data_IF_234223913537
#
_entry.id   IF_234223913537
#
_cell.length_a   1.000
_cell.length_b   1.000
_cell.length_c   1.000
_cell.angle_alpha   90.00
_cell.angle_beta   90.00
_cell.angle_gamma   90.00
#
_symmetry.space_group_name_H-M   'P 1'
#
loop_
_entity.id
_entity.type
_entity.pdbx_description
1 polymer ?
#
# COMPACT_ATOMS: atom_id res chain seq x y z
N UNK A 1 3.32 -55.09 21.08
CA UNK A 1 4.37 -53.65 20.48
C UNK A 1 3.74 -53.59 19.71
N UNK A 2 3.15 -52.58 19.49
CA UNK A 2 2.70 -52.15 17.97
C UNK A 2 3.51 -50.97 17.89
N UNK A 3 4.40 -50.70 16.47
CA UNK A 3 4.96 -49.50 16.30
C UNK A 3 3.97 -48.79 15.07
N UNK A 4 3.70 -47.57 16.17
CA UNK A 4 2.62 -46.43 15.14
C UNK A 4 4.14 -45.25 14.42
N UNK A 5 4.37 -46.08 12.75
CA UNK A 5 4.49 -44.99 12.29
C UNK A 5 4.59 -43.63 12.50
N UNK A 6 5.35 -42.81 12.31
CA UNK A 6 4.97 -41.09 13.08
C UNK A 6 4.38 -40.30 11.07
N UNK A 7 3.31 -40.08 11.30
CA UNK A 7 3.01 -39.08 9.89
C UNK A 7 2.96 -38.21 10.38
N UNK A 8 3.85 -37.37 11.55
CA UNK A 8 3.74 -36.02 12.25
C UNK A 8 5.03 -35.22 12.24
N UNK A 9 5.99 -36.08 11.80
CA UNK A 9 7.21 -35.28 11.29
C UNK A 9 7.83 -34.63 10.37
N UNK A 10 6.62 -34.93 9.42
CA UNK A 10 7.26 -34.35 8.23
C UNK A 10 6.45 -32.94 7.71
N UNK A 11 5.34 -32.66 8.61
CA UNK A 11 5.03 -31.23 8.77
C UNK A 11 5.32 -30.12 9.61
N UNK A 12 6.39 -30.52 10.61
CA UNK A 12 7.15 -29.59 11.74
C UNK A 12 7.95 -29.25 10.46
N UNK A 13 8.83 -30.30 9.64
CA UNK A 13 9.99 -29.31 9.52
C UNK A 13 9.79 -28.47 8.20
N UNK A 14 8.54 -28.28 7.26
CA UNK A 14 8.26 -27.49 6.44
C UNK A 14 7.79 -26.44 6.62
N UNK A 15 7.30 -25.91 8.06
CA UNK A 15 7.21 -25.12 8.67
C UNK A 15 8.06 -24.35 8.64
N UNK A 16 9.10 -24.84 9.21
CA UNK A 16 10.53 -24.21 10.23
C UNK A 16 11.13 -23.86 9.17
N UNK A 17 11.20 -24.80 7.84
CA UNK A 17 11.72 -24.10 6.30
C UNK A 17 11.32 -22.99 5.80
N UNK A 18 9.99 -22.73 6.25
CA UNK A 18 9.39 -21.75 5.18
C UNK A 18 9.58 -20.37 6.10
N UNK A 19 9.39 -20.59 7.38
CA UNK A 19 9.48 -19.29 8.58
C UNK A 19 11.21 -19.28 8.11
N UNK A 20 11.87 -19.93 8.05
CA UNK A 20 13.45 -19.72 8.12
C UNK A 20 13.61 -19.01 6.77
N UNK A 21 13.03 -19.38 5.61
CA UNK A 21 12.98 -18.67 4.28
C UNK A 21 12.84 -17.47 4.26
N UNK A 22 11.56 -17.00 5.34
CA UNK A 22 11.02 -16.21 5.19
C UNK A 22 12.32 -14.82 6.02
N UNK A 23 12.92 -15.21 7.26
CA UNK A 23 13.83 -14.37 7.82
C UNK A 23 15.22 -14.30 7.10
N UNK A 24 15.28 -15.25 6.39
CA UNK A 24 16.89 -15.12 5.33
C UNK A 24 16.22 -14.32 4.15
N UNK A 25 15.50 -14.19 3.65
CA UNK A 25 14.87 -12.67 2.70
C UNK A 25 15.17 -11.13 3.15
N UNK A 26 14.73 -11.63 4.54
CA UNK A 26 14.75 -10.01 5.31
C UNK A 26 16.15 -9.20 5.65
N UNK A 27 16.99 -10.12 5.39
CA UNK A 27 18.71 -9.54 5.50
C UNK A 27 18.93 -8.47 4.53
N UNK A 28 18.35 -9.43 2.85
CA UNK A 28 18.73 -8.57 1.57
C UNK A 28 17.78 -7.74 1.21
N UNK A 29 16.33 -8.01 1.73
CA UNK A 29 15.64 -6.86 0.94
C UNK A 29 15.34 -5.29 1.65
N UNK A 30 15.47 -5.09 2.92
CA UNK A 30 15.88 -3.93 3.77
C UNK A 30 16.79 -3.02 3.25
N UNK A 31 18.21 -3.63 2.63
CA UNK A 31 18.92 -2.27 2.31
C UNK A 31 18.38 -1.76 1.39
N UNK A 32 17.55 -2.50 0.17
CA UNK A 32 17.45 -2.13 -1.29
C UNK A 32 16.39 -0.82 -1.36
N UNK A 33 14.97 -1.68 -0.40
CA UNK A 33 13.94 -0.75 -0.49
C UNK A 33 14.06 0.67 0.28
N UNK A 34 15.15 1.17 1.21
CA UNK A 34 15.27 2.14 1.73
C UNK A 34 16.44 3.33 0.60
N UNK A 35 16.67 2.45 -0.09
CA UNK A 35 17.19 2.85 -1.74
C UNK A 35 16.11 3.50 -2.50
N UNK A 36 15.38 3.06 -2.70
CA UNK A 36 14.48 3.46 -3.64
C UNK A 36 13.18 4.52 -2.95
N UNK A 37 13.33 4.63 -1.93
CA UNK A 37 11.96 5.35 -0.84
C UNK A 37 12.90 7.03 -1.55
N UNK A 38 14.04 7.02 -1.03
CA UNK A 38 15.14 8.62 -1.43
C UNK A 38 15.28 8.76 -3.01
N UNK A 39 15.00 7.94 -3.74
CA UNK A 39 14.64 8.11 -5.50
C UNK A 39 13.36 8.44 -5.41
N UNK A 40 11.85 8.19 -4.95
CA UNK A 40 10.70 8.59 -5.65
C UNK A 40 10.29 9.13 -4.80
N UNK A 41 11.33 10.63 -4.06
CA UNK A 41 10.75 11.69 -3.46
C UNK A 41 11.17 12.74 -4.67
N UNK A 42 12.10 12.65 -5.67
CA UNK A 42 12.50 13.56 -5.91
C UNK A 42 11.14 13.65 -7.55
N UNK A 43 11.04 12.95 -7.98
CA UNK A 43 10.36 12.86 -9.91
C UNK A 43 8.84 13.86 -9.38
N UNK A 44 8.72 13.59 -8.22
CA UNK A 44 7.19 14.41 -7.92
C UNK A 44 6.50 16.31 -7.94
N UNK A 45 8.11 16.56 -8.24
CA UNK A 45 7.91 17.98 -8.31
C UNK A 45 7.68 19.54 -9.23
N UNK A 46 7.81 18.03 -10.61
CA UNK A 46 8.03 18.94 -11.27
C UNK A 46 6.71 19.00 -12.77
N UNK A 47 5.35 18.59 -11.99
CA UNK A 47 3.90 18.69 -13.05
C UNK A 47 3.05 19.94 -12.27
N UNK A 48 3.89 21.32 -12.35
CA UNK A 48 3.13 22.26 -12.50
C UNK A 48 3.34 23.58 -13.12
N UNK A 49 4.28 23.90 -13.56
CA UNK A 49 4.45 24.26 -14.87
C UNK A 49 3.28 25.14 -15.56
N UNK A 50 3.31 26.06 -14.96
CA UNK A 50 1.99 26.86 -15.78
C UNK A 50 2.59 27.51 -17.20
N UNK A 51 1.73 26.94 -18.40
CA UNK A 51 2.47 28.31 -19.64
C UNK A 51 1.53 29.29 -19.58
N UNK A 52 3.12 30.50 -19.18
CA UNK A 52 2.89 31.91 -19.64
C UNK A 52 2.61 32.03 -21.11
N UNK A 53 1.57 32.71 -21.53
CA UNK A 53 1.08 33.20 -22.82
C UNK A 53 1.73 34.89 -22.66
N UNK A 54 2.85 35.22 -23.65
CA UNK A 54 3.28 36.59 -23.79
C UNK A 54 2.63 36.57 -25.41
N UNK A 55 1.88 37.48 -25.43
CA UNK A 55 2.03 38.51 -26.67
C UNK A 55 1.58 39.85 -26.12
N UNK A 56 2.02 40.66 -27.56
CA UNK A 56 2.78 41.91 -27.24
C UNK A 56 1.93 43.27 -27.79
N UNK A 57 2.78 44.81 -27.52
CA UNK A 57 2.19 45.77 -28.26
C UNK A 57 2.22 47.02 -26.98
N UNK A 58 3.32 48.03 -27.55
CA UNK A 58 3.05 49.06 -27.35
C UNK A 58 2.36 50.41 -27.39
N UNK A 59 2.35 51.92 -27.20
CA UNK A 59 2.18 52.86 -27.44
C UNK A 59 1.51 53.60 -26.81
N UNK A 60 2.83 54.69 -26.08
CA UNK A 60 2.44 56.44 -26.05
C UNK A 60 1.16 57.15 -25.96
N UNK A 61 1.94 58.24 -24.81
CA UNK A 61 0.87 59.33 -24.49
C UNK A 61 0.39 59.80 -22.96
N UNK A 62 1.06 60.79 -22.70
CA UNK A 62 1.22 62.37 -22.32
C UNK A 62 -0.08 62.46 -21.93
N UNK A 63 -0.79 63.65 -21.15
CA UNK A 63 -0.32 63.89 -20.51
C UNK A 63 -1.42 64.92 -19.56
N UNK A 64 -0.70 65.70 -18.38
CA UNK A 64 -1.47 66.94 -18.03
C UNK A 64 -3.01 67.17 -17.27
N UNK A 65 -2.42 68.01 -16.06
CA UNK A 65 -2.90 68.88 -14.98
C UNK A 65 -4.04 68.49 -14.44
N UNK A 66 -4.11 68.89 -12.88
CA UNK A 66 -5.74 69.53 -12.05
C UNK A 66 -5.28 69.51 -10.50
N UNK A 67 -4.84 69.77 -9.93
CA UNK A 67 -4.75 69.66 -8.43
C UNK A 67 -6.63 70.11 -7.78
N UNK A 68 -6.15 69.94 -6.65
CA UNK A 68 -7.35 70.14 -5.87
C UNK A 68 -7.67 69.77 -4.09
N UNK A 69 -7.04 70.59 -3.21
CA UNK A 69 -6.90 70.47 -1.94
C UNK A 69 -8.16 70.60 -0.80
N UNK A 70 -8.66 69.87 0.03
CA UNK A 70 -9.38 69.59 0.93
C UNK A 70 -10.68 68.56 1.23
N UNK A 71 -11.01 68.51 2.06
CA UNK A 71 -10.65 68.74 3.79
C UNK A 71 -11.60 67.28 4.70
N UNK A 72 -10.81 67.46 5.74
CA UNK A 72 -10.83 67.01 7.12
C UNK A 72 -12.74 67.08 7.25
N UNK A 73 -13.22 65.69 7.45
CA UNK A 73 -14.04 65.55 8.59
C UNK A 73 -13.70 63.94 9.40
N UNK A 74 -13.87 64.66 10.86
CA UNK A 74 -13.82 64.01 12.03
C UNK A 74 -14.91 62.84 12.47
N UNK A 75 -14.73 61.61 12.61
CA UNK A 75 -15.44 60.86 13.82
C UNK A 75 -14.85 60.31 14.79
N UNK A 76 -14.58 60.84 15.79
CA UNK A 76 -13.69 59.59 16.98
C UNK A 76 -15.13 59.08 17.47
N UNK A 77 -15.13 57.22 17.78
CA UNK A 77 -15.87 56.26 18.25
C UNK A 77 -14.45 55.54 19.42
N UNK A 78 -14.71 55.88 20.64
CA UNK A 78 -13.90 55.26 21.33
C UNK A 78 -14.66 54.36 22.18
N UNK A 79 -14.47 53.15 22.19
CA UNK A 79 -15.22 51.93 23.13
C UNK A 79 -14.57 50.13 23.47
N UNK A 80 -13.28 50.75 23.50
CA UNK A 80 -12.99 49.19 24.28
C UNK A 80 -13.76 48.34 24.46
N UNK A 81 -13.43 46.87 24.03
CA UNK A 81 -13.44 45.87 25.09
C UNK A 81 -12.93 44.70 24.45
N UNK A 82 -11.68 44.34 25.45
CA UNK A 82 -11.02 43.13 24.56
C UNK A 82 -11.55 41.80 25.45
N UNK A 83 -12.42 41.37 24.69
CA UNK A 83 -12.42 39.82 25.22
C UNK A 83 -12.23 38.98 24.81
N UNK A 84 -10.81 38.48 25.23
CA UNK A 84 -10.38 36.91 25.21
C UNK A 84 -11.95 35.87 24.98
N UNK A 85 -11.62 34.74 23.92
CA UNK A 85 -12.63 34.16 23.36
C UNK A 85 -12.65 33.14 22.57
N UNK A 86 -11.43 33.27 21.19
CA UNK A 86 -10.60 32.23 20.67
C UNK A 86 -9.67 32.20 20.69
N UNK A 87 -8.61 31.74 22.04
CA UNK A 87 -7.12 31.71 21.49
C UNK A 87 -7.38 30.19 21.34
N UNK A 88 -6.29 29.85 20.02
CA UNK A 88 -6.32 28.47 19.86
C UNK A 88 -6.76 27.62 20.09
N UNK A 89 -7.15 26.40 19.90
CA UNK A 89 -7.41 25.21 19.49
C UNK A 89 -5.80 24.99 18.63
N UNK A 90 -4.89 25.08 18.81
CA UNK A 90 -3.84 24.70 18.26
C UNK A 90 -3.48 23.70 18.13
N UNK A 91 -4.39 22.53 16.96
CA UNK A 91 -4.70 21.31 16.95
C UNK A 91 -3.42 20.95 16.97
N UNK A 92 -2.60 20.02 17.93
CA UNK A 92 -1.09 19.05 17.83
C UNK A 92 -1.38 19.23 16.33
N UNK A 93 0.17 19.53 15.91
CA UNK A 93 0.34 19.06 14.29
C UNK A 93 -0.19 17.63 14.06
N UNK A 94 -1.14 16.92 13.97
CA UNK A 94 -1.20 15.34 13.96
C UNK A 94 -0.27 14.87 12.85
N UNK A 95 0.70 14.27 13.53
CA UNK A 95 2.31 13.76 13.04
C UNK A 95 1.23 12.49 11.79
N UNK A 96 1.88 13.25 10.58
CA UNK A 96 0.95 12.71 9.53
C UNK A 96 1.24 11.65 9.51
N UNK A 97 -0.55 10.46 10.17
CA UNK A 97 0.16 9.01 10.04
C UNK A 97 -0.29 8.51 8.71
N UNK A 98 1.01 7.75 8.07
CA UNK A 98 0.92 7.57 6.53
C UNK A 98 1.22 5.95 6.67
N UNK A 99 -0.35 5.19 5.85
CA UNK A 99 0.05 4.14 5.91
C UNK A 99 1.14 3.45 4.69
N UNK A 100 2.79 3.06 4.29
CA UNK A 100 2.98 2.37 3.27
C UNK A 100 1.98 2.28 2.42
N UNK A 101 2.15 2.59 1.00
CA UNK A 101 1.38 1.77 0.01
C UNK A 101 2.33 0.17 -0.17
N UNK A 102 1.80 -0.84 -0.27
CA UNK A 102 2.16 -1.37 -0.98
C UNK A 102 1.93 -2.03 -2.65
N UNK A 103 2.23 -2.18 -3.50
CA UNK A 103 2.16 -2.17 -5.06
C UNK A 103 1.65 -3.89 -4.96
N UNK A 104 0.42 -4.17 -6.09
CA UNK A 104 0.12 -5.84 -6.42
C UNK A 104 0.07 -5.46 -7.81
N UNK A 105 -0.43 -6.76 -8.19
CA UNK A 105 -1.47 -7.16 -9.52
C UNK A 105 -2.58 -7.24 -9.61
N UNK A 106 -3.62 -6.67 -10.63
CA UNK A 106 -5.00 -6.78 -10.55
C UNK A 106 -5.46 -6.66 -12.23
N UNK A 107 -6.01 -7.32 -12.72
CA UNK A 107 -5.90 -7.84 -14.22
C UNK A 107 -5.19 -6.99 -14.84
N UNK A 108 -3.73 -7.56 -14.74
CA UNK A 108 -2.59 -6.98 -15.72
C UNK A 108 -2.04 -5.60 -15.00
N UNK A 109 -2.97 -5.20 -14.56
CA UNK A 109 -2.70 -3.61 -14.04
C UNK A 109 -2.38 -3.52 -12.47
N UNK A 110 -1.61 -2.11 -12.50
CA UNK A 110 -1.07 -2.33 -10.44
C UNK A 110 -2.29 -1.57 -9.76
N UNK A 111 -1.70 -2.57 -8.26
CA UNK A 111 -3.12 -1.56 -7.59
C UNK A 111 -2.37 -1.61 -6.15
N UNK A 112 -3.10 -0.64 -5.32
CA UNK A 112 -1.75 -0.26 -4.30
C UNK A 112 -2.75 -0.41 -3.21
N UNK A 113 -2.15 -1.73 -1.73
CA UNK A 113 -2.89 -1.64 -0.55
C UNK A 113 -2.34 -1.26 0.21
N UNK A 114 -2.71 -1.35 1.81
CA UNK A 114 -2.20 -1.20 2.78
C UNK A 114 -2.08 -2.60 3.90
N UNK A 115 -0.94 -2.80 4.69
CA UNK A 115 -1.67 -3.75 5.80
C UNK A 115 -1.29 -3.81 7.18
N UNK A 116 -2.84 -3.11 7.08
CA UNK A 116 -2.72 -2.78 8.69
C UNK A 116 -2.86 -3.73 9.95
N UNK A 117 -3.35 -5.43 9.43
CA UNK A 117 -3.38 -6.43 10.62
C UNK A 117 -3.61 -7.44 9.74
N UNK A 118 -3.14 -8.73 10.77
CA UNK A 118 -3.27 -9.68 10.26
C UNK A 118 -3.35 -10.94 11.44
N UNK A 119 -4.24 -12.36 10.89
CA UNK A 119 -4.82 -12.93 11.85
C UNK A 119 -3.22 -13.84 12.31
N UNK A 120 -1.84 -14.23 11.98
CA UNK A 120 -0.79 -14.42 12.27
C UNK A 120 0.49 -13.57 12.96
N UNK A 121 0.63 -13.75 13.79
CA UNK A 121 1.76 -12.89 14.95
C UNK A 121 3.32 -12.98 13.84
N UNK A 122 3.88 -14.44 13.58
CA UNK A 122 5.14 -14.21 12.81
C UNK A 122 5.17 -13.31 11.37
N UNK A 123 3.76 -13.12 11.07
CA UNK A 123 3.51 -12.80 9.67
C UNK A 123 3.53 -11.45 9.83
N UNK A 124 3.11 -10.92 11.11
CA UNK A 124 2.96 -9.81 11.46
C UNK A 124 4.10 -8.80 11.73
N UNK A 125 4.98 -9.74 12.60
CA UNK A 125 6.21 -9.29 12.79
C UNK A 125 7.09 -9.06 11.54
N UNK A 126 7.24 -10.17 10.50
CA UNK A 126 7.57 -10.24 8.71
C UNK A 126 7.28 -8.42 8.39
N UNK A 127 5.74 -8.56 8.00
CA UNK A 127 5.64 -7.87 7.47
C UNK A 127 5.79 -6.76 8.06
N UNK A 128 5.77 -6.10 9.47
CA UNK A 128 6.43 -4.58 10.32
C UNK A 128 7.85 -4.37 9.68
N UNK A 129 8.72 -5.36 9.81
CA UNK A 129 10.00 -5.42 9.49
C UNK A 129 9.93 -5.11 7.81
N UNK A 130 9.64 -5.84 6.64
CA UNK A 130 9.47 -5.45 5.60
C UNK A 130 8.96 -4.05 5.42
N UNK A 131 7.69 -3.47 5.98
CA UNK A 131 7.48 -2.11 5.75
C UNK A 131 8.36 -0.70 6.32
N UNK A 132 9.44 -1.55 6.77
CA UNK A 132 10.53 -0.09 7.26
C UNK A 132 9.92 0.31 8.68
N UNK A 133 9.64 -0.53 9.44
CA UNK A 133 8.92 -0.59 10.99
C UNK A 133 7.41 -0.02 11.19
N UNK A 134 7.08 0.34 9.81
CA UNK A 134 5.44 0.39 10.01
C UNK A 134 4.63 -0.69 10.55
N UNK A 135 4.15 -0.52 11.76
CA UNK A 135 3.10 -1.53 12.44
C UNK A 135 1.91 -2.03 11.51
N UNK A 136 2.23 -3.61 11.49
CA UNK A 136 1.30 -4.48 11.02
C UNK A 136 0.75 -5.22 12.91
N UNK A 137 -0.65 -4.90 13.11
CA UNK A 137 -1.26 -5.56 14.25
C UNK A 137 -1.64 -6.94 13.67
N UNK A 138 -0.77 -7.91 15.11
CA UNK A 138 -2.11 -9.26 14.99
C UNK A 138 -3.23 -9.04 15.96
N UNK A 139 -4.07 -9.50 15.17
CA UNK A 139 -5.34 -9.96 15.17
C UNK A 139 -5.99 -11.31 14.94
N UNK A 140 -5.81 -12.19 16.07
CA UNK A 140 -6.37 -13.86 15.48
C UNK A 140 -7.50 -13.91 15.18
N UNK A 141 -8.37 -12.94 16.23
CA UNK A 141 -9.59 -13.57 15.17
C UNK A 141 -9.81 -13.09 13.90
N UNK A 142 -9.03 -12.59 12.95
CA UNK A 142 -9.25 -12.27 11.55
C UNK A 142 -9.37 -13.78 10.71
N UNK A 143 -8.34 -14.83 11.63
CA UNK A 143 -8.68 -16.44 10.90
C UNK A 143 -9.89 -16.66 11.39
N UNK A 144 -10.94 -16.46 12.15
CA UNK A 144 -12.28 -16.95 12.51
C UNK A 144 -13.40 -16.66 11.62
N UNK A 145 -13.34 -15.43 10.56
CA UNK A 145 -13.70 -14.48 9.60
C UNK A 145 -14.34 -15.88 8.83
N UNK A 146 -15.78 -16.10 8.77
CA UNK A 146 -16.19 -16.91 7.36
C UNK A 146 -15.67 -16.63 6.06
N UNK A 147 -15.72 -17.19 5.24
CA UNK A 147 -15.27 -17.42 3.97
C UNK A 147 -16.19 -16.20 2.86
N UNK A 148 -16.97 -16.38 3.06
CA UNK A 148 -17.86 -15.08 2.63
C UNK A 148 -17.51 -13.52 2.64
N UNK A 149 -16.90 -13.31 4.04
CA UNK A 149 -16.36 -12.26 4.26
C UNK A 149 -15.16 -11.80 3.57
N UNK A 150 -14.48 -12.83 3.37
CA UNK A 150 -12.74 -12.52 2.83
C UNK A 150 -13.25 -13.26 1.01
N UNK A 151 -11.79 -12.81 0.54
CA UNK A 151 -11.55 -13.08 -0.68
C UNK A 151 -9.85 -13.29 -0.61
N UNK A 152 -9.71 -14.19 -1.93
CA UNK A 152 -8.04 -14.85 -2.13
C UNK A 152 -6.87 -13.73 -1.98
N UNK A 153 -6.18 -13.74 -1.91
CA UNK A 153 -4.56 -12.86 -2.22
C UNK A 153 -3.93 -13.87 -2.61
N UNK A 154 -3.34 -13.92 -4.20
CA UNK A 154 -1.97 -14.73 -4.55
C UNK A 154 -1.02 -14.45 -3.73
N UNK A 155 0.03 -15.22 -2.85
CA UNK A 155 1.26 -14.41 -2.82
C UNK A 155 2.11 -16.08 -3.51
N UNK A 156 2.92 -15.18 -3.80
CA UNK A 156 4.03 -16.55 -4.40
C UNK A 156 5.55 -16.92 -3.25
N UNK A 157 5.27 -18.19 -3.62
CA UNK A 157 6.25 -18.82 -2.84
C UNK A 157 7.93 -19.22 -3.04
N UNK A 158 7.63 -19.34 -4.46
CA UNK A 158 8.97 -19.96 -5.42
C UNK A 158 8.65 -18.83 -6.78
N UNK A 159 9.70 -19.26 -7.62
CA UNK A 159 9.41 -18.31 -9.06
C UNK A 159 10.43 -17.39 -9.11
N UNK A 160 10.02 -16.59 -10.33
CA UNK A 160 10.76 -15.44 -10.11
C UNK A 160 10.79 -14.76 -8.86
N UNK A 161 12.35 -14.06 -9.15
CA UNK A 161 12.52 -13.61 -7.57
C UNK A 161 12.48 -12.15 -8.04
N UNK A 162 11.30 -10.98 -7.11
CA UNK A 162 10.86 -9.80 -7.31
C UNK A 162 10.62 -9.01 -5.71
N UNK A 163 10.04 -8.06 -6.12
CA UNK A 163 9.76 -7.26 -5.12
C UNK A 163 8.13 -7.86 -3.79
N UNK A 164 7.72 -9.17 -4.16
CA UNK A 164 6.75 -9.48 -3.38
C UNK A 164 7.15 -9.98 -2.10
N UNK A 165 5.92 -10.17 -0.87
CA UNK A 165 6.35 -10.41 0.15
C UNK A 165 7.31 -11.65 0.73
N UNK A 166 7.48 -12.21 -0.05
CA UNK A 166 8.41 -13.78 0.24
C UNK A 166 9.62 -13.74 -0.90
N UNK A 167 9.60 -12.50 -1.38
CA UNK A 167 11.04 -11.95 -2.34
C UNK A 167 10.50 -12.73 -3.83
N UNK A 168 9.95 -13.14 -4.37
CA UNK A 168 8.97 -13.29 -5.60
C UNK A 168 8.19 -12.41 -6.15
N UNK A 169 7.47 -12.85 -7.50
CA UNK A 169 6.81 -11.98 -7.68
C UNK A 169 5.42 -11.43 -6.91
N UNK A 170 5.23 -10.09 -7.32
CA UNK A 170 4.44 -9.10 -6.51
C UNK A 170 2.74 -9.98 -6.71
N UNK A 171 1.91 -9.84 -5.44
CA UNK A 171 0.53 -10.41 -4.92
C UNK A 171 -0.26 -9.86 -6.30
N UNK A 172 -1.15 -11.03 -6.60
CA UNK A 172 -1.94 -10.79 -7.54
C UNK A 172 -3.22 -10.65 -6.72
N UNK A 173 -3.95 -9.75 -6.68
CA UNK A 173 -5.82 -10.02 -6.50
C UNK A 173 -6.43 -10.35 -7.51
N UNK A 174 -7.47 -11.10 -6.93
CA UNK A 174 -8.91 -11.33 -8.08
C UNK A 174 -9.76 -10.12 -7.88
N UNK A 175 -9.36 -9.25 -7.26
CA UNK A 175 -10.93 -8.20 -6.96
C UNK A 175 -10.25 -6.94 -6.82
N UNK A 176 -10.83 -6.38 -7.31
CA UNK A 176 -10.55 -4.73 -6.70
C UNK A 176 -12.14 -4.20 -6.18
N UNK A 177 -11.40 -2.89 -5.50
CA UNK A 177 -12.67 -1.57 -4.93
C UNK A 177 -14.19 -1.65 -6.42
N UNK A 178 -15.11 -1.62 -6.17
CA UNK A 178 -15.92 -1.64 -7.74
C UNK A 178 -16.39 -3.21 -8.05
N UNK A 179 -15.29 -4.02 -8.19
CA UNK A 179 -16.11 -5.29 -8.45
C UNK A 179 -16.84 -6.02 -7.31
N UNK A 180 -17.83 -7.12 -7.47
CA UNK A 180 -19.22 -7.20 -6.50
C UNK A 180 -18.56 -8.34 -5.57
N UNK A 181 -17.41 -8.81 -5.96
CA UNK A 181 -16.63 -10.23 -5.15
C UNK A 181 -15.39 -9.40 -4.28
N UNK A 182 -15.34 -8.15 -4.49
CA UNK A 182 -14.29 -7.28 -3.92
C UNK A 182 -14.61 -7.23 -2.04
N UNK A 183 -13.50 -7.98 -1.03
CA UNK A 183 -13.49 -8.16 -0.04
C UNK A 183 -11.81 -7.46 0.49
N UNK A 184 -12.07 -6.37 1.70
CA UNK A 184 -10.95 -5.79 2.54
C UNK A 184 -9.95 -6.87 3.40
N UNK A 185 -10.70 -8.37 4.04
CA UNK A 185 -10.22 -9.20 4.24
C UNK A 185 -9.72 -10.46 3.07
N UNK A 186 -8.63 -10.35 3.41
CA UNK A 186 -8.05 -11.50 2.23
C UNK A 186 -7.49 -12.81 2.74
N UNK A 187 -8.10 -13.71 2.27
CA UNK A 187 -7.44 -15.36 3.00
C UNK A 187 -6.17 -15.55 2.01
N UNK A 188 -4.83 -15.43 2.54
CA UNK A 188 -3.91 -15.59 1.71
C UNK A 188 -3.52 -17.53 1.09
N UNK A 189 -3.65 -17.13 -0.17
CA UNK A 189 -3.17 -18.41 -1.03
C UNK A 189 -1.64 -18.18 -2.00
N UNK A 190 -0.79 -19.35 -1.15
CA UNK A 190 0.69 -19.15 -1.25
C UNK A 190 0.31 -20.43 -2.95
N UNK A 191 1.10 -19.62 -3.80
CA UNK A 191 1.33 -19.81 -5.14
C UNK A 191 2.68 -20.70 -5.40
N UNK A 192 2.82 -21.84 -5.40
CA UNK A 192 4.30 -22.58 -5.46
C UNK A 192 4.46 -22.67 -7.36
N UNK A 193 5.03 -22.77 -8.26
CA UNK A 193 5.83 -22.82 -9.33
C UNK A 193 6.52 -24.47 -9.21
N UNK A 194 6.07 -25.40 -9.43
CA UNK A 194 6.30 -26.84 -10.25
C UNK A 194 7.53 -27.25 -10.64
N UNK A 195 7.81 -26.27 -11.50
CA UNK A 195 9.06 -25.90 -12.33
C UNK A 195 9.53 -24.55 -12.00
N UNK A 196 10.17 -23.97 -11.44
CA UNK A 196 10.57 -22.78 -11.26
C UNK A 196 11.26 -22.14 -12.97
N UNK A 197 12.15 -23.06 -13.43
CA UNK A 197 12.51 -22.74 -14.35
C UNK A 197 12.08 -22.66 -15.63
N UNK A 198 10.21 -22.82 -15.31
CA UNK A 198 9.15 -22.39 -16.23
C UNK A 198 8.50 -20.96 -16.29
N UNK A 199 8.98 -20.77 -14.65
CA UNK A 199 8.10 -19.60 -13.64
C UNK A 199 8.11 -18.31 -14.85
N UNK A 200 7.10 -17.44 -14.88
CA UNK A 200 6.73 -16.31 -15.69
C UNK A 200 5.91 -15.23 -14.62
N UNK A 201 5.96 -14.02 -14.79
CA UNK A 201 4.89 -12.91 -14.14
C UNK A 201 3.63 -13.13 -14.55
N UNK A 202 3.07 -13.64 -13.76
CA UNK A 202 1.30 -13.67 -13.41
C UNK A 202 0.56 -12.64 -13.09
N UNK A 203 -0.07 -12.28 -13.67
CA UNK A 203 -0.45 -10.08 -13.46
C UNK A 203 -1.79 -10.44 -12.90
N UNK A 204 -2.78 -11.68 -13.29
CA UNK A 204 -4.46 -11.36 -13.04
C UNK A 204 -4.59 -12.75 -12.37
N UNK A 205 -5.76 -13.18 -12.00
CA UNK A 205 -6.29 -13.94 -11.52
C UNK A 205 -6.15 -14.99 -12.00
N UNK A 206 -7.17 -14.74 -13.58
CA UNK A 206 -6.92 -15.56 -14.19
C UNK A 206 -5.93 -16.40 -15.01
N UNK A 207 -4.75 -15.62 -14.86
CA UNK A 207 -3.28 -16.05 -15.24
C UNK A 207 -2.88 -17.24 -13.99
N UNK A 208 -3.27 -16.78 -12.91
CA UNK A 208 -2.90 -18.03 -11.61
C UNK A 208 -3.42 -18.77 -12.10
N UNK A 209 -4.85 -19.23 -12.41
CA UNK A 209 -5.81 -19.95 -11.68
C UNK A 209 -5.71 -20.96 -13.36
N UNK A 210 -5.61 -20.60 -14.57
CA UNK A 210 -5.00 -20.93 -15.51
C UNK A 210 -4.05 -21.83 -15.51
N UNK A 211 -2.75 -20.92 -14.39
CA UNK A 211 -1.44 -22.00 -14.77
C UNK A 211 -1.58 -23.20 -13.26
N UNK A 212 -2.60 -22.74 -12.53
CA UNK A 212 -3.31 -23.93 -11.23
C UNK A 212 -3.72 -25.21 -12.20
N UNK A 213 -4.74 -24.93 -13.41
CA UNK A 213 -5.34 -25.81 -13.71
C UNK A 213 -4.57 -27.00 -14.97
N UNK A 214 -3.49 -25.94 -15.02
CA UNK A 214 -2.31 -26.54 -16.22
C UNK A 214 -1.50 -27.44 -15.23
N UNK A 215 -1.25 -27.70 -13.71
CA UNK A 215 -0.68 -27.96 -13.24
C UNK A 215 0.78 -26.91 -13.62
N UNK A 216 0.82 -26.44 -14.01
CA UNK A 216 2.14 -25.17 -13.27
C UNK A 216 2.76 -24.76 -12.24
N UNK A 217 0.98 -24.24 -11.70
CA UNK A 217 1.54 -23.89 -10.12
C UNK A 217 0.66 -24.78 -9.47
N UNK A 218 0.98 -25.06 -7.85
CA UNK A 218 -0.16 -25.36 -7.17
C UNK A 218 -0.18 -24.38 -6.03
N UNK A 219 -1.26 -24.35 -4.98
CA UNK A 219 -2.04 -23.51 -4.08
C UNK A 219 -1.93 -24.23 -3.06
N UNK A 220 -1.42 -23.78 -1.42
CA UNK A 220 -1.52 -23.78 -0.10
C UNK A 220 -2.20 -22.59 0.79
N UNK A 221 -3.46 -23.33 1.27
CA UNK A 221 -3.91 -22.43 2.14
C UNK A 221 -3.85 -22.39 3.62
N UNK A 222 -3.11 -21.88 3.81
CA UNK A 222 -2.12 -21.88 5.92
C UNK A 222 -3.46 -21.27 6.88
N UNK A 223 -4.89 -21.03 6.18
CA UNK A 223 -5.45 -20.41 6.96
C UNK A 223 -5.67 -19.20 7.73
N UNK A 224 -4.46 -18.19 6.96
CA UNK A 224 -4.17 -16.91 7.20
C UNK A 224 -5.11 -15.48 6.56
N UNK A 225 -5.37 -14.91 7.42
CA UNK A 225 -6.35 -13.74 6.78
C UNK A 225 -5.75 -12.84 7.16
N UNK A 226 -5.63 -11.82 6.46
CA UNK A 226 -4.93 -10.50 5.96
C UNK A 226 -5.71 -9.35 6.26
N UNK A 227 -5.93 -8.14 6.56
CA UNK A 227 -6.42 -7.04 6.73
C UNK A 227 -5.88 -6.01 5.31
N UNK A 228 -6.17 -6.38 3.98
CA UNK A 228 -5.47 -5.70 3.08
C UNK A 228 -6.46 -4.75 2.16
N UNK A 229 -6.36 -3.54 2.40
CA UNK A 229 -7.62 -2.73 2.12
C UNK A 229 -6.89 -2.04 1.02
N UNK A 230 -7.59 -1.84 -0.28
CA UNK A 230 -6.56 -1.31 -1.59
C UNK A 230 -6.98 0.00 -1.17
N UNK A 231 -6.34 0.73 -1.79
CA UNK A 231 -5.73 1.99 -1.64
C UNK A 231 -5.96 2.67 -3.06
N UNK A 232 -5.34 2.26 -4.11
CA UNK A 232 -5.64 2.40 -5.40
C UNK A 232 -5.69 1.91 -6.01
N UNK A 233 -6.31 1.76 -7.32
CA UNK A 233 -6.69 0.82 -7.93
C UNK A 233 -7.65 1.20 -9.37
N UNK A 234 -7.18 0.44 -10.65
CA UNK A 234 -7.89 0.72 -12.12
C UNK A 234 -8.99 1.60 -11.91
N UNK A 235 -9.23 2.77 -12.11
CA UNK A 235 -9.96 3.92 -12.09
C UNK A 235 -10.69 4.21 -10.64
N UNK A 236 -10.00 4.32 -9.75
CA UNK A 236 -10.15 4.98 -8.53
C UNK A 236 -9.07 4.92 -7.08
N UNK A 237 -9.28 5.94 -6.24
CA UNK A 237 -8.08 5.59 -5.06
C UNK A 237 -9.03 6.22 -3.93
N UNK A 238 -8.58 6.54 -2.60
CA UNK A 238 -9.19 6.41 -1.61
C UNK A 238 -7.93 7.25 -0.59
#
# INVERSE_FOLDING_TARGET
>A
MSETTPASVHSAWRWATIALAIALVVLAVGTWWTYELDRGGAMASQASGGMGADDSGGGMGADDSGGGMGADDSDGGMGADDSDGAQGMGGMPRTDVRLPPVPAYYEGERLFFAHPAVSDSEIATTLTDMMGGSPVLTEPSLSDVPDEATAEVYVFANGLSGPGPLGHQLDVFPSAPGDFDHRSLREVVLVSWEDESRARELTSAAEVEQAEAAGSVSFERPGVVVNAPVLEWPGGQR
#
